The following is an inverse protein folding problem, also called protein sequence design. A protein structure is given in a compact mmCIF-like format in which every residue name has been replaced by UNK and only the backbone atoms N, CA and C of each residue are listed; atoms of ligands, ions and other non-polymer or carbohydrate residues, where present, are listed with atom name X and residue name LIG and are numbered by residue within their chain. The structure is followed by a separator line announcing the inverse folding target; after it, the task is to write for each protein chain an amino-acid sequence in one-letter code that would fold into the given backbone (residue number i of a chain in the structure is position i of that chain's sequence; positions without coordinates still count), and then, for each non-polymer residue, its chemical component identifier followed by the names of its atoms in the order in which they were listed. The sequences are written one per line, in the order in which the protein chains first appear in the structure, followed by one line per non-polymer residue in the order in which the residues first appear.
data_IF_523936304853
#
_entry.id   IF_523936304853
#
_cell.length_a   1.000
_cell.length_b   1.000
_cell.length_c   1.000
_cell.angle_alpha   90.00
_cell.angle_beta   90.00
_cell.angle_gamma   90.00
#
_symmetry.space_group_name_H-M   'P 1'
#
loop_
_entity.id
_entity.type
_entity.pdbx_description
1 polymer ?
#
# COMPACT_ATOMS: atom_id res chain seq x y z
N UNK A 1 10.94 24.07 -0.87
CA UNK A 1 11.80 22.33 -0.77
C UNK A 1 10.97 21.37 -1.15
N UNK A 2 11.19 21.07 -2.73
CA UNK A 2 10.37 19.70 -2.66
C UNK A 2 11.07 18.55 -2.23
N UNK A 3 9.97 17.17 -1.77
CA UNK A 3 10.50 16.30 -1.61
C UNK A 3 10.78 15.51 -2.67
N UNK A 4 12.40 15.19 -3.10
CA UNK A 4 12.35 14.87 -4.40
C UNK A 4 13.90 14.12 -4.51
N UNK A 5 13.83 13.92 -3.63
CA UNK A 5 15.19 12.31 -2.72
C UNK A 5 16.17 13.25 -3.32
N UNK A 6 16.39 14.93 -2.76
CA UNK A 6 17.75 15.61 -3.38
C UNK A 6 18.63 15.74 -2.23
N UNK A 7 19.92 15.58 -2.37
CA UNK A 7 20.74 15.62 -0.98
C UNK A 7 21.32 16.97 -0.58
N UNK A 8 21.26 17.19 0.22
CA UNK A 8 21.37 18.33 0.75
C UNK A 8 22.45 18.79 2.01
N UNK A 9 23.05 20.23 2.26
CA UNK A 9 24.23 19.62 3.50
C UNK A 9 23.79 20.02 4.95
N UNK A 10 24.31 19.11 5.79
CA UNK A 10 23.20 19.18 6.96
C UNK A 10 23.84 20.23 7.88
N UNK A 11 25.47 21.04 7.45
CA UNK A 11 25.67 22.36 8.45
C UNK A 11 24.33 23.27 7.77
N UNK A 12 24.34 23.56 6.50
CA UNK A 12 23.17 24.59 6.09
C UNK A 12 22.03 24.48 6.25
N UNK A 13 21.36 23.09 6.75
CA UNK A 13 19.81 22.87 6.94
C UNK A 13 19.91 21.54 8.44
N UNK A 14 20.72 22.34 9.51
CA UNK A 14 20.56 21.99 10.86
C UNK A 14 19.26 21.03 11.53
N UNK A 15 18.64 22.12 11.51
CA UNK A 15 17.44 21.53 11.69
C UNK A 15 16.38 20.89 11.37
N UNK A 16 16.95 20.77 9.56
CA UNK A 16 16.11 19.92 8.99
C UNK A 16 16.74 18.48 9.10
N UNK A 17 18.02 18.31 9.23
CA UNK A 17 18.69 16.96 9.66
C UNK A 17 18.49 16.51 10.67
N UNK A 18 17.85 17.10 11.99
CA UNK A 18 17.74 16.76 13.12
C UNK A 18 16.17 16.45 12.96
N UNK A 19 15.76 16.63 12.31
CA UNK A 19 14.32 16.22 12.06
C UNK A 19 14.56 14.43 11.14
N UNK A 20 15.35 14.58 10.12
CA UNK A 20 15.34 13.29 9.00
C UNK A 20 16.41 12.07 9.28
N UNK A 21 17.12 13.05 10.01
CA UNK A 21 18.96 12.06 9.95
C UNK A 21 18.60 11.70 8.74
N UNK A 22 19.61 10.70 8.73
CA UNK A 22 20.19 9.51 7.27
C UNK A 22 18.71 8.93 7.20
N UNK A 23 17.33 9.05 7.62
CA UNK A 23 16.30 7.97 7.16
C UNK A 23 16.29 7.76 5.82
N UNK A 24 16.56 8.92 5.00
CA UNK A 24 16.20 8.65 3.35
C UNK A 24 17.61 8.54 2.67
N UNK A 25 18.44 8.36 3.37
CA UNK A 25 19.88 8.02 2.84
C UNK A 25 20.61 9.26 3.10
N UNK A 26 22.24 9.19 2.69
CA UNK A 26 23.22 10.19 2.49
C UNK A 26 24.24 9.61 3.82
N UNK A 27 25.34 10.86 4.00
CA UNK A 27 26.89 10.38 4.96
C UNK A 27 27.04 11.60 4.72
N UNK A 28 28.31 11.79 6.29
CA UNK A 28 28.94 12.58 6.61
C UNK A 28 28.38 13.95 6.69
N UNK A 29 28.72 14.88 5.55
CA UNK A 29 28.19 16.55 5.88
C UNK A 29 26.67 16.22 4.97
N UNK A 30 25.86 15.04 3.92
CA UNK A 30 25.05 15.47 3.23
C UNK A 30 24.07 14.13 4.01
N UNK A 31 22.74 15.03 4.00
CA UNK A 31 21.41 13.85 4.13
C UNK A 31 20.49 13.82 3.31
N UNK A 32 19.98 13.02 2.75
CA UNK A 32 18.62 12.96 1.70
C UNK A 32 17.24 13.14 2.04
N UNK A 33 17.03 13.78 1.19
CA UNK A 33 15.10 14.57 1.76
C UNK A 33 14.40 13.00 1.09
N UNK A 34 13.08 13.20 1.60
CA UNK A 34 12.08 12.17 1.22
C UNK A 34 11.83 12.39 -0.17
N UNK A 35 11.76 11.31 -1.50
CA UNK A 35 11.02 11.43 -2.45
C UNK A 35 9.62 10.63 -2.32
N UNK A 36 8.75 12.03 -2.61
CA UNK A 36 7.23 11.67 -2.53
C UNK A 36 6.55 11.87 -3.88
N UNK A 37 7.45 12.29 -4.32
CA UNK A 37 6.68 12.35 -6.22
C UNK A 37 5.56 11.36 -6.63
N UNK A 38 4.37 11.34 -6.80
CA UNK A 38 3.44 10.00 -7.08
C UNK A 38 3.48 9.64 -6.35
N UNK A 39 4.00 9.42 -5.03
CA UNK A 39 3.25 8.53 -3.71
C UNK A 39 1.98 8.69 -3.30
N UNK A 40 1.30 7.93 -2.67
CA UNK A 40 0.29 7.95 -1.73
C UNK A 40 1.16 8.41 -0.67
N UNK A 41 0.01 9.42 0.90
CA UNK A 41 1.08 9.15 2.10
C UNK A 41 -0.36 8.36 3.07
N UNK A 42 1.05 6.91 3.58
CA UNK A 42 -0.22 6.30 4.39
C UNK A 42 -0.25 6.25 5.70
N UNK A 43 -0.58 5.99 6.68
CA UNK A 43 -0.48 5.74 8.39
C UNK A 43 0.39 4.71 8.36
N UNK A 44 1.47 4.67 8.97
CA UNK A 44 1.90 3.59 9.52
C UNK A 44 1.42 2.80 10.61
N UNK A 45 0.37 1.65 10.11
CA UNK A 45 -0.54 0.83 11.17
C UNK A 45 0.27 -0.71 11.06
N UNK A 46 -0.02 -1.66 12.02
CA UNK A 46 0.40 -2.65 12.40
C UNK A 46 -0.99 -3.56 12.08
N UNK A 47 -1.95 -3.46 12.19
CA UNK A 47 -3.36 -4.34 12.76
C UNK A 47 -4.22 -4.13 11.61
N UNK A 48 -4.45 -3.20 10.82
CA UNK A 48 -5.11 -2.58 9.95
C UNK A 48 -5.35 -2.55 8.39
N UNK A 49 -3.81 -3.06 8.01
CA UNK A 49 -3.65 -2.89 6.43
C UNK A 49 -2.81 -3.74 6.09
N UNK A 50 -2.88 -3.91 4.94
CA UNK A 50 -1.64 -4.49 4.06
C UNK A 50 0.19 -4.54 4.68
N UNK A 51 0.39 -4.98 5.28
CA UNK A 51 2.09 -5.00 5.60
C UNK A 51 3.01 -6.08 4.44
N UNK A 52 2.37 -6.35 3.43
CA UNK A 52 3.01 -6.74 2.37
C UNK A 52 3.92 -5.93 1.24
N UNK A 53 4.74 -6.77 1.20
CA UNK A 53 5.85 -6.13 0.09
C UNK A 53 5.99 -4.59 0.45
N UNK A 54 6.37 -4.53 1.66
CA UNK A 54 7.12 -3.24 2.07
C UNK A 54 8.60 -3.12 2.21
N UNK A 55 9.26 -1.84 1.16
CA UNK A 55 10.08 -1.82 0.92
C UNK A 55 10.72 -0.44 2.26
N UNK A 56 11.64 -1.53 2.45
CA UNK A 56 12.31 -0.23 3.44
C UNK A 56 13.20 1.05 3.27
N UNK A 57 12.75 2.26 4.09
CA UNK A 57 13.65 3.45 3.75
C UNK A 57 15.63 2.98 3.61
N UNK A 58 16.51 4.18 3.36
CA UNK A 58 17.35 3.13 2.96
C UNK A 58 18.07 3.32 4.86
N UNK A 59 17.89 3.85 5.66
CA UNK A 59 18.15 3.41 6.85
C UNK A 59 17.30 3.54 8.00
N UNK A 60 16.31 3.02 7.30
CA UNK A 60 14.39 2.82 8.56
C UNK A 60 14.41 1.09 8.21
N UNK A 61 12.96 1.18 9.07
CA UNK A 61 12.66 -0.22 8.79
C UNK A 61 11.30 -0.46 8.06
N UNK A 62 11.44 -2.12 7.50
CA UNK A 62 10.09 -2.16 6.31
C UNK A 62 9.03 -1.82 7.14
N UNK A 63 8.51 -1.61 7.93
CA UNK A 63 6.97 -1.52 8.86
C UNK A 63 7.20 0.14 9.69
N UNK A 64 8.11 0.75 9.13
CA UNK A 64 8.18 1.96 9.72
C UNK A 64 8.48 3.08 8.95
N UNK A 65 8.04 4.77 9.12
CA UNK A 65 7.97 5.51 8.18
C UNK A 65 9.13 5.79 7.33
N UNK A 66 8.69 6.04 6.19
CA UNK A 66 9.97 6.21 4.88
C UNK A 66 9.65 5.00 4.04
N UNK A 67 9.23 3.80 4.63
CA UNK A 67 8.58 2.66 3.94
C UNK A 67 8.16 2.87 2.89
N UNK A 68 7.92 1.70 1.58
CA UNK A 68 7.41 2.23 0.55
C UNK A 68 6.61 1.06 -0.10
N UNK A 69 5.75 0.75 -0.55
CA UNK A 69 4.68 -0.33 -1.05
C UNK A 69 4.55 0.56 -2.45
N UNK A 70 4.56 -0.33 -3.73
CA UNK A 70 3.64 -0.29 -4.91
C UNK A 70 2.45 -0.75 -4.97
N UNK A 71 1.89 -0.28 -5.98
CA UNK A 71 0.50 -0.62 -5.96
C UNK A 71 0.03 -1.60 -6.25
N UNK A 72 -1.21 -2.16 -5.98
CA UNK A 72 -1.44 -3.69 -6.07
C UNK A 72 -2.99 -4.05 -6.41
N UNK A 73 -4.06 -4.61 -7.05
CA UNK A 73 -5.44 -4.74 -6.95
C UNK A 73 -5.54 -5.87 -6.06
N UNK A 74 -6.72 -5.73 -5.27
CA UNK A 74 -7.23 -7.21 -4.81
C UNK A 74 -7.42 -8.14 -5.15
N UNK A 75 -7.59 -9.55 -5.04
CA UNK A 75 -7.60 -10.27 -5.66
C UNK A 75 -9.24 -10.84 -5.10
N UNK A 76 -10.04 -10.70 -6.04
CA UNK A 76 -11.43 -10.85 -5.96
C UNK A 76 -12.05 -12.04 -7.51
N UNK A 77 -13.62 -12.19 -7.23
CA UNK A 77 -14.16 -13.36 -7.84
C UNK A 77 -15.20 -13.09 -8.26
N UNK A 78 -16.05 -13.34 -9.30
CA UNK A 78 -17.38 -13.14 -9.45
C UNK A 78 -18.06 -14.12 -9.35
N UNK A 79 -19.28 -13.78 -9.71
CA UNK A 79 -19.89 -15.02 -9.83
C UNK A 79 -21.22 -15.43 -11.04
N UNK A 80 -21.28 -16.01 -11.73
CA UNK A 80 -22.63 -15.47 -12.72
C UNK A 80 -23.11 -16.89 -12.99
N UNK A 81 -24.28 -17.03 -13.42
CA UNK A 81 -24.96 -18.12 -13.86
C UNK A 81 -25.52 -18.18 -15.28
N UNK A 82 -24.65 -20.05 -15.46
CA UNK A 82 -23.91 -19.89 -16.75
C UNK A 82 -25.63 -20.74 -17.42
N UNK A 83 -26.19 -20.81 -18.25
CA UNK A 83 -27.52 -21.30 -18.78
C UNK A 83 -26.53 -22.50 -19.76
N UNK A 84 -26.50 -23.73 -19.10
CA UNK A 84 -25.77 -24.89 -19.61
C UNK A 84 -27.07 -25.51 -20.80
N UNK A 85 -26.53 -25.58 -22.25
CA UNK A 85 -27.54 -25.95 -22.92
C UNK A 85 -28.04 -27.41 -22.87
N UNK A 86 -29.66 -27.72 -22.71
CA UNK A 86 -29.93 -29.35 -23.07
C UNK A 86 -28.60 -30.04 -24.44
N UNK A 87 -28.38 -31.19 -23.87
CA UNK A 87 -27.89 -32.13 -25.07
C UNK A 87 -29.17 -32.54 -26.15
N UNK A 88 -28.64 -32.70 -27.59
CA UNK A 88 -29.48 -33.11 -28.46
C UNK A 88 -29.71 -34.42 -27.65
N UNK A 89 -31.09 -34.74 -27.37
CA UNK A 89 -31.76 -35.92 -26.94
C UNK A 89 -32.35 -36.02 -25.77
N UNK A 90 -32.29 -35.21 -25.00
CA UNK A 90 -33.12 -35.00 -23.91
C UNK A 90 -35.10 -35.10 -23.57
N UNK A 91 -35.01 -35.45 -23.58
CA UNK A 91 -36.95 -35.96 -23.28
C UNK A 91 -37.45 -34.74 -22.40
N UNK A 92 -37.71 -33.46 -22.50
CA UNK A 92 -38.63 -33.23 -21.73
C UNK A 92 -38.01 -31.69 -21.73
N UNK A 93 -39.09 -30.51 -21.03
CA UNK A 93 -39.13 -29.11 -21.38
C UNK A 93 -37.80 -28.43 -21.44
N UNK A 94 -37.38 -27.72 -22.60
CA UNK A 94 -35.37 -27.52 -22.31
C UNK A 94 -35.48 -26.49 -21.56
N UNK A 95 -35.52 -26.66 -20.19
CA UNK A 95 -34.88 -25.65 -19.12
C UNK A 95 -33.59 -25.68 -19.03
N UNK A 96 -32.76 -25.02 -19.39
CA UNK A 96 -31.22 -24.45 -19.20
C UNK A 96 -31.36 -24.58 -17.92
N UNK A 97 -30.16 -26.14 -17.33
CA UNK A 97 -30.15 -26.01 -15.39
C UNK A 97 -29.06 -24.74 -15.63
N UNK A 98 -28.78 -23.68 -14.92
CA UNK A 98 -28.48 -22.49 -14.26
C UNK A 98 -27.76 -23.36 -13.10
N UNK A 99 -26.69 -23.37 -13.19
CA UNK A 99 -25.48 -23.30 -12.46
C UNK A 99 -24.69 -22.57 -12.02
N UNK A 100 -24.39 -21.82 -11.02
CA UNK A 100 -23.37 -20.63 -10.21
C UNK A 100 -21.85 -21.63 -10.47
N UNK A 101 -21.85 -20.70 -12.12
CA UNK A 101 -20.38 -21.19 -11.91
C UNK A 101 -19.62 -19.40 -11.54
N UNK A 102 -18.48 -19.66 -10.96
CA UNK A 102 -17.25 -18.80 -10.84
C UNK A 102 -16.19 -18.48 -12.17
N UNK A 103 -16.49 -16.91 -12.28
CA UNK A 103 -15.60 -15.98 -13.43
C UNK A 103 -14.46 -16.87 -13.30
N UNK A 104 -13.64 -17.72 -14.42
CA UNK A 104 -12.29 -18.58 -14.24
C UNK A 104 -11.53 -18.18 -13.03
N UNK A 105 -10.38 -18.52 -13.20
CA UNK A 105 -8.89 -18.78 -12.14
C UNK A 105 -8.93 -17.20 -11.75
N UNK A 106 -9.11 -16.75 -10.34
CA UNK A 106 -9.14 -15.17 -10.52
C UNK A 106 -8.03 -14.59 -11.11
N UNK A 107 -7.53 -13.57 -11.30
CA UNK A 107 -6.49 -13.24 -12.49
C UNK A 107 -4.85 -13.46 -12.47
N UNK A 108 -4.68 -14.55 -11.25
CA UNK A 108 -3.25 -15.10 -11.49
C UNK A 108 -3.60 -16.12 -12.82
N UNK A 109 -2.62 -15.10 -13.81
CA UNK A 109 -2.24 -16.74 -14.45
C UNK A 109 -2.84 -16.88 -16.00
N UNK A 110 -3.40 -15.99 -16.60
CA UNK A 110 -2.82 -16.66 -18.40
C UNK A 110 -2.28 -15.34 -19.51
N UNK A 111 -1.19 -14.42 -18.47
CA UNK A 111 -0.29 -13.25 -18.65
C UNK A 111 -0.16 -12.68 -18.61
N UNK A 112 -0.92 -12.19 -16.99
CA UNK A 112 -0.37 -10.90 -17.04
C UNK A 112 1.01 -10.04 -16.18
N UNK A 113 1.61 -10.31 -17.01
CA UNK A 113 3.61 -10.17 -16.55
C UNK A 113 3.67 -8.54 -15.54
N UNK A 114 2.99 -7.91 -15.23
CA UNK A 114 3.10 -6.68 -14.94
C UNK A 114 2.18 -5.74 -13.78
N UNK A 115 0.78 -6.70 -13.90
CA UNK A 115 -0.24 -6.16 -13.03
C UNK A 115 0.32 -6.99 -11.13
N UNK A 116 0.71 -5.77 -10.19
CA UNK A 116 0.75 -6.15 -9.03
C UNK A 116 -0.57 -6.40 -8.18
N UNK A 117 -0.47 -7.74 -7.87
CA UNK A 117 -1.66 -8.34 -7.15
C UNK A 117 -1.62 -8.60 -5.60
N UNK A 118 -2.73 -8.47 -4.66
CA UNK A 118 -2.98 -8.57 -3.12
C UNK A 118 -3.62 -9.24 -3.20
N UNK A 119 -3.93 -9.93 -1.94
CA UNK A 119 -4.90 -10.91 -1.14
C UNK A 119 -5.38 -10.28 -0.61
N UNK A 120 -5.17 -8.90 0.13
CA UNK A 120 -5.41 -7.95 2.01
C UNK A 120 -6.08 -6.76 1.01
N UNK A 121 -5.68 -5.99 -0.18
CA UNK A 121 -6.33 -4.50 -0.57
C UNK A 121 -6.00 -4.49 -1.95
N UNK A 122 -6.90 -3.62 -2.40
CA UNK A 122 -6.01 -2.21 -3.60
C UNK A 122 -5.43 -1.09 -3.08
N UNK A 123 -4.58 -0.61 -3.50
CA UNK A 123 -4.03 -0.13 -2.84
C UNK A 123 -3.45 1.00 -4.02
N UNK A 124 -3.05 2.29 -4.44
CA UNK A 124 -1.94 2.78 -5.06
C UNK A 124 -0.19 2.48 -4.84
N UNK A 125 1.00 3.56 -5.36
CA UNK A 125 1.80 3.09 -4.72
C UNK A 125 1.89 4.23 -3.42
N UNK A 126 2.71 4.31 -2.62
CA UNK A 126 2.69 4.37 -1.32
C UNK A 126 4.25 4.41 -0.55
N UNK A 127 3.75 5.88 0.48
CA UNK A 127 4.54 5.81 1.42
C UNK A 127 4.32 5.72 2.53
N UNK A 128 4.79 5.49 4.33
CA UNK A 128 3.96 5.52 5.27
C UNK A 128 4.85 6.48 6.12
N UNK A 129 4.23 6.96 6.76
CA UNK A 129 4.69 8.24 7.18
C UNK A 129 3.69 8.03 8.97
N UNK A 130 4.03 8.77 9.90
CA UNK A 130 2.95 9.12 11.15
C UNK A 130 2.39 10.70 10.78
N UNK A 131 1.11 10.10 10.78
CA UNK A 131 0.14 11.91 10.98
C UNK A 131 0.69 12.29 12.42
N UNK A 132 0.87 13.15 12.92
CA UNK A 132 1.25 13.95 13.83
C UNK A 132 0.53 15.19 13.77
N UNK A 133 -0.30 15.52 15.16
CA UNK A 133 -0.84 16.64 15.68
C UNK A 133 -0.13 17.44 16.71
N UNK A 134 0.72 18.66 16.52
CA UNK A 134 1.30 19.18 17.26
C UNK A 134 0.31 20.25 17.87
N UNK A 135 0.19 20.43 19.02
CA UNK A 135 -0.48 21.70 19.76
C UNK A 135 0.79 22.23 20.88
N UNK A 136 0.10 23.22 21.69
CA UNK A 136 1.00 24.01 22.61
C UNK A 136 -0.15 24.43 23.20
N UNK A 137 -0.74 24.29 24.19
CA UNK A 137 -1.52 24.56 25.29
C UNK A 137 -2.74 23.86 25.73
N UNK A 138 -2.31 23.46 27.19
CA UNK A 138 -3.27 23.08 28.02
C UNK A 138 -2.77 20.98 28.00
N UNK A 139 -2.80 20.30 28.45
CA UNK A 139 -2.40 18.92 29.01
C UNK A 139 -3.55 19.12 30.12
N UNK A 140 -4.81 18.43 30.22
CA UNK A 140 -5.63 18.54 31.37
C UNK A 140 -4.63 17.14 32.50
N UNK A 141 -4.34 18.09 33.39
CA UNK A 141 -3.62 17.03 34.76
C UNK A 141 -4.67 15.61 35.08
N UNK A 142 -3.92 14.89 34.78
CA UNK A 142 -5.07 13.55 34.37
C UNK A 142 -4.80 13.45 36.41
N UNK A 143 -5.59 13.65 37.53
CA UNK A 143 -5.73 12.71 38.71
C UNK A 143 -5.35 11.59 38.93
N UNK A 144 -4.56 10.67 39.38
CA UNK A 144 -4.64 9.87 39.85
C UNK A 144 -5.71 9.75 40.84
N UNK A 145 -6.89 9.19 41.00
CA UNK A 145 -7.36 8.46 41.87
C UNK A 145 -6.82 7.31 41.96
#
# INVERSE_FOLDING_TARGET
MLCDGSALNSSEYPELFSALGYLYGGSGDTFNLPDLQGQFLRGVGTTSGSVEERTKAPNGDSNGVGSTQKDALQTHQHTYNEPTGATPGDKGPAFAAVINSYTGIPTSESNPSSINVSQYETRPSNTFIYYLIKYTYKLPSYKQE
#
